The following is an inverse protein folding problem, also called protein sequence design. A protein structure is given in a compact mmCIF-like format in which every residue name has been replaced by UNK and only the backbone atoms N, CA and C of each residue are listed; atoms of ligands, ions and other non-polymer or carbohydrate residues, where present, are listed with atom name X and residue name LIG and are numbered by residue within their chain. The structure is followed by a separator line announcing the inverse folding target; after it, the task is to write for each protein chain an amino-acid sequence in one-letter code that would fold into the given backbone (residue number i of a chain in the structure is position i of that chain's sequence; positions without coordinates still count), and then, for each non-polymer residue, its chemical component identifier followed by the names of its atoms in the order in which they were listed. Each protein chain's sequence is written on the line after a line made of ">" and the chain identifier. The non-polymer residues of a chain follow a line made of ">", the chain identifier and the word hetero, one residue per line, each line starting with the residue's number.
data_IF_235690780842
#
_entry.id   IF_235690780842
#
_cell.length_a   1.000
_cell.length_b   1.000
_cell.length_c   1.000
_cell.angle_alpha   90.00
_cell.angle_beta   90.00
_cell.angle_gamma   90.00
#
_symmetry.space_group_name_H-M   'P 1'
#
loop_
_entity.id
_entity.type
_entity.pdbx_description
1 polymer ?
#
# COMPACT_ATOMS: atom_id res chain seq x y z
N UNK A 1 -17.86 0.17 -0.62
CA UNK A 1 -17.35 -0.99 0.07
C UNK A 1 -16.78 -1.07 1.87
N UNK A 2 -17.14 -1.49 2.43
CA UNK A 2 -17.19 -1.06 3.95
C UNK A 2 -16.09 -2.29 4.93
N UNK A 3 -15.02 -2.90 3.93
CA UNK A 3 -14.39 -3.96 5.09
C UNK A 3 -13.54 -3.35 5.73
N UNK A 4 -12.71 -2.07 4.82
CA UNK A 4 -11.65 -1.28 6.07
C UNK A 4 -12.13 -0.63 7.11
N UNK A 5 -13.72 -0.49 7.37
CA UNK A 5 -14.01 0.34 8.14
C UNK A 5 -14.85 -0.49 9.00
N UNK A 6 -15.27 -1.72 8.70
CA UNK A 6 -15.54 -2.84 9.78
C UNK A 6 -14.77 -3.59 10.77
N UNK A 7 -13.95 -3.51 9.83
CA UNK A 7 -12.62 -4.61 10.32
C UNK A 7 -13.23 -5.56 11.38
N UNK A 8 -11.66 -6.14 11.66
CA UNK A 8 -12.26 -7.73 12.67
C UNK A 8 -12.74 -6.79 14.44
N UNK A 9 -13.52 -7.61 14.90
CA UNK A 9 -14.02 -6.84 15.96
C UNK A 9 -13.60 -7.76 17.16
N UNK A 10 -11.96 -7.69 16.83
CA UNK A 10 -10.54 -8.05 18.02
C UNK A 10 -9.99 -7.24 18.46
N UNK A 11 -11.20 -6.71 19.68
CA UNK A 11 -10.61 -5.61 20.39
C UNK A 11 -9.33 -6.07 21.72
N UNK A 12 -8.37 -5.06 21.99
CA UNK A 12 -7.64 -5.83 22.80
C UNK A 12 -7.99 -6.07 24.04
N UNK A 13 -8.90 -5.13 25.01
CA UNK A 13 -9.49 -5.54 26.13
C UNK A 13 -10.94 -5.81 25.32
N UNK A 14 -11.46 -7.10 25.95
CA UNK A 14 -12.82 -7.52 25.42
C UNK A 14 -14.07 -6.55 26.22
N UNK A 15 -13.55 -5.85 27.55
CA UNK A 15 -14.54 -5.28 28.31
C UNK A 15 -14.75 -3.74 28.67
N UNK A 16 -13.56 -2.99 27.20
CA UNK A 16 -13.60 -2.15 27.78
C UNK A 16 -14.60 -0.79 27.02
N UNK A 17 -15.48 -1.01 26.33
CA UNK A 17 -16.78 -0.49 25.59
C UNK A 17 -16.32 0.65 25.15
N UNK A 18 -15.73 1.65 25.57
CA UNK A 18 -15.35 3.09 25.14
C UNK A 18 -13.88 2.74 23.93
N UNK A 19 -13.32 1.76 23.35
CA UNK A 19 -12.57 1.95 22.78
C UNK A 19 -12.81 2.31 21.09
N UNK A 20 -12.24 2.87 20.87
CA UNK A 20 -12.50 3.52 19.10
C UNK A 20 -11.51 2.81 18.20
N UNK A 21 -12.08 2.03 17.14
CA UNK A 21 -11.43 1.54 16.19
C UNK A 21 -10.51 2.65 15.74
N UNK A 22 -9.50 2.06 15.18
CA UNK A 22 -8.17 2.66 14.12
C UNK A 22 -9.01 3.03 13.06
N UNK A 23 -8.41 4.25 12.73
CA UNK A 23 -9.41 5.04 11.39
C UNK A 23 -7.95 4.39 10.30
N UNK A 24 -8.86 3.87 9.42
CA UNK A 24 -8.54 3.25 7.99
C UNK A 24 -8.27 4.85 7.69
N UNK A 25 -6.79 4.23 6.42
CA UNK A 25 -6.00 5.35 5.46
C UNK A 25 -6.92 5.40 4.44
N UNK A 26 -8.25 5.14 4.30
CA UNK A 26 -9.41 5.22 3.00
C UNK A 26 -10.31 5.89 3.74
N UNK A 27 -10.99 6.89 3.07
CA UNK A 27 -12.00 7.16 3.47
C UNK A 27 -13.58 6.46 2.88
N UNK A 28 -14.37 6.41 3.76
CA UNK A 28 -15.63 5.52 3.01
C UNK A 28 -16.12 5.78 1.55
N UNK A 29 -15.92 7.19 1.59
CA UNK A 29 -16.69 7.95 0.34
C UNK A 29 -15.48 7.12 -0.88
N UNK A 30 -14.38 7.16 -0.44
CA UNK A 30 -13.25 6.91 -1.77
C UNK A 30 -13.28 5.22 -1.41
N UNK A 31 -14.34 4.26 -1.28
CA UNK A 31 -14.34 2.84 -1.24
C UNK A 31 -15.50 2.81 -2.22
N UNK A 32 -15.06 2.49 -3.36
CA UNK A 32 -16.04 1.52 -4.62
C UNK A 32 -16.44 -0.11 -4.54
N UNK A 33 -17.37 -0.44 -5.10
CA UNK A 33 -17.53 -1.53 -4.94
C UNK A 33 -17.70 -1.59 -6.55
N UNK A 34 -16.68 -3.26 -6.77
CA UNK A 34 -16.77 -3.38 -8.53
C UNK A 34 -17.96 -4.59 -9.22
N UNK A 35 -18.55 -4.32 -9.88
CA UNK A 35 -19.40 -5.32 -10.27
C UNK A 35 -18.73 -6.82 -10.78
N UNK A 36 -18.18 -7.55 -9.50
CA UNK A 36 -17.44 -9.01 -10.25
C UNK A 36 -17.99 -10.04 -9.20
N UNK A 37 -17.36 -11.13 -9.75
CA UNK A 37 -17.19 -12.08 -8.32
C UNK A 37 -16.82 -13.14 -9.12
N UNK A 38 -15.47 -13.70 -8.62
CA UNK A 38 -15.11 -15.11 -8.16
C UNK A 38 -15.75 -15.98 -7.12
N UNK A 39 -15.67 -17.01 -7.56
CA UNK A 39 -16.22 -18.30 -6.45
C UNK A 39 -14.75 -18.92 -5.56
N UNK A 40 -14.56 -19.19 -4.35
CA UNK A 40 -13.28 -20.24 -4.24
C UNK A 40 -12.83 -21.61 -4.87
N UNK A 41 -13.12 -21.80 -5.60
CA UNK A 41 -12.48 -22.35 -6.84
C UNK A 41 -12.56 -22.45 -7.92
N UNK A 42 -12.06 -20.48 -7.82
CA UNK A 42 -11.53 -19.61 -9.03
C UNK A 42 -12.29 -19.84 -10.65
N UNK A 43 -13.90 -20.66 -10.33
CA UNK A 43 -14.96 -20.22 -11.06
C UNK A 43 -15.39 -18.77 -11.45
N UNK A 44 -15.25 -17.93 -12.25
CA UNK A 44 -16.32 -16.67 -12.38
C UNK A 44 -17.62 -17.02 -12.70
N UNK A 45 -18.45 -16.31 -11.46
CA UNK A 45 -19.49 -16.54 -10.75
C UNK A 45 -20.63 -15.16 -11.80
N UNK A 46 -19.93 -13.32 -11.47
CA UNK A 46 -19.70 -12.96 -12.16
C UNK A 46 -18.82 -11.91 -12.64
N UNK A 47 -19.15 -12.16 -14.28
CA UNK A 47 -17.95 -11.74 -15.06
C UNK A 47 -17.79 -10.34 -15.10
N UNK A 48 -16.17 -9.91 -15.24
CA UNK A 48 -15.57 -8.44 -14.56
C UNK A 48 -16.05 -8.13 -17.12
N UNK A 49 -17.59 -7.12 -16.46
CA UNK A 49 -17.75 -6.56 -17.91
C UNK A 49 -17.12 -5.11 -18.89
N UNK A 50 -16.71 -5.31 -20.11
CA UNK A 50 -16.27 -3.70 -20.18
C UNK A 50 -16.69 -2.63 -19.85
N UNK A 51 -18.55 -2.76 -19.50
CA UNK A 51 -19.17 -1.70 -18.86
C UNK A 51 -18.60 -1.47 -17.48
N UNK A 52 -18.45 -2.23 -16.64
CA UNK A 52 -17.67 -2.12 -15.13
C UNK A 52 -16.48 -1.43 -15.31
N UNK A 53 -15.57 -1.83 -16.35
CA UNK A 53 -14.51 -1.51 -16.09
C UNK A 53 -14.77 0.15 -16.28
N UNK A 54 -15.73 0.49 -17.42
CA UNK A 54 -15.69 1.93 -17.78
C UNK A 54 -16.23 2.85 -16.44
N UNK A 55 -16.86 2.22 -16.00
CA UNK A 55 -17.85 2.74 -15.10
C UNK A 55 -16.82 3.26 -13.53
N UNK A 56 -16.08 2.13 -13.13
CA UNK A 56 -15.49 2.10 -12.80
C UNK A 56 -13.63 3.37 -12.45
N UNK A 57 -13.41 3.48 -14.27
CA UNK A 57 -12.56 4.22 -14.66
C UNK A 57 -13.37 5.81 -14.38
N UNK A 58 -14.44 5.87 -14.85
CA UNK A 58 -15.13 7.05 -14.16
C UNK A 58 -15.29 7.77 -13.12
N UNK A 59 -15.41 6.46 -12.30
CA UNK A 59 -15.46 6.99 -10.68
C UNK A 59 -13.85 7.19 -10.86
N UNK A 60 -12.74 6.73 -10.88
CA UNK A 60 -11.48 7.40 -11.05
C UNK A 60 -10.77 8.49 -11.15
N UNK A 61 -11.83 8.47 -12.12
CA UNK A 61 -11.31 9.79 -12.88
C UNK A 61 -12.05 11.48 -12.27
N UNK A 62 -13.39 10.86 -11.68
CA UNK A 62 -13.95 12.32 -10.63
C UNK A 62 -13.02 12.44 -9.43
N UNK A 63 -12.97 10.59 -9.19
CA UNK A 63 -11.40 10.91 -7.42
C UNK A 63 -10.71 11.91 -8.25
N UNK A 64 -10.01 11.80 -8.91
CA UNK A 64 -9.11 12.55 -9.78
C UNK A 64 -8.99 13.89 -9.51
N UNK A 65 -10.05 14.25 -10.23
CA UNK A 65 -10.18 15.56 -10.47
C UNK A 65 -10.39 16.21 -9.34
N UNK A 66 -11.66 15.41 -8.19
CA UNK A 66 -11.17 16.29 -6.42
C UNK A 66 -10.20 16.42 -6.48
N UNK A 67 -9.00 16.86 -6.04
CA UNK A 67 -7.92 16.95 -5.48
C UNK A 67 -6.53 17.05 -6.35
N UNK A 68 -5.64 16.79 -5.43
CA UNK A 68 -4.06 17.50 -5.76
C UNK A 68 -3.77 16.32 -6.74
N UNK A 69 -2.76 16.37 -7.99
CA UNK A 69 -2.20 15.82 -8.86
C UNK A 69 -0.72 15.27 -8.09
N UNK A 70 -0.33 14.07 -8.54
CA UNK A 70 0.51 13.29 -7.79
C UNK A 70 0.55 12.70 -6.69
N UNK A 71 -0.58 12.84 -5.90
CA UNK A 71 -0.62 12.89 -4.22
C UNK A 71 -1.56 11.41 -4.29
N UNK A 72 -1.84 10.40 -5.16
CA UNK A 72 -3.14 9.51 -5.49
C UNK A 72 -2.69 8.18 -5.51
N UNK A 73 -3.13 7.60 -5.64
CA UNK A 73 -3.29 5.99 -5.32
C UNK A 73 -4.12 5.03 -5.67
N UNK A 74 -4.19 3.53 -6.42
CA UNK A 74 -5.84 2.61 -6.22
C UNK A 74 -5.18 1.39 -4.93
N UNK A 75 -5.57 1.11 -4.58
CA UNK A 75 -5.86 -0.27 -3.68
C UNK A 75 -6.99 -0.72 -4.56
N UNK A 76 -6.45 -2.23 -5.14
CA UNK A 76 -7.66 -3.11 -5.63
C UNK A 76 -7.27 -4.23 -4.84
N UNK A 77 -8.13 -4.81 -4.14
CA UNK A 77 -8.80 -5.99 -3.28
C UNK A 77 -9.81 -6.20 -3.77
N UNK A 78 -9.85 -7.63 -4.89
CA UNK A 78 -11.03 -8.47 -5.20
C UNK A 78 -11.24 -9.95 -4.32
N UNK A 79 -12.30 -10.04 -4.07
CA UNK A 79 -12.62 -11.75 -3.36
C UNK A 79 -12.27 -12.73 -4.27
N UNK A 80 -11.34 -13.72 -3.63
CA UNK A 80 -10.62 -14.71 -4.17
C UNK A 80 -9.52 -14.18 -5.13
N UNK A 81 -9.28 -13.49 -5.59
CA UNK A 81 -7.64 -12.90 -6.05
C UNK A 81 -6.72 -13.44 -6.01
N UNK A 82 -6.26 -14.10 -4.35
CA UNK A 82 -4.91 -14.31 -4.06
C UNK A 82 -5.05 -15.96 -4.65
N UNK A 83 -6.07 -16.58 -5.29
CA UNK A 83 -6.41 -17.83 -6.50
C UNK A 83 -6.24 -17.45 -7.47
N UNK A 84 -7.27 -16.66 -7.67
CA UNK A 84 -7.47 -16.51 -9.56
C UNK A 84 -7.63 -14.70 -9.83
N UNK A 85 -6.37 -13.93 -10.16
CA UNK A 85 -5.98 -12.76 -10.13
C UNK A 85 -6.78 -12.17 -11.52
N UNK A 86 -7.01 -12.95 -12.60
CA UNK A 86 -7.52 -12.36 -13.36
C UNK A 86 -8.52 -11.70 -13.62
N UNK A 87 -9.37 -10.60 -12.63
CA UNK A 87 -10.07 -9.63 -12.67
C UNK A 87 -9.39 -8.38 -12.22
N UNK A 88 -8.29 -8.76 -10.91
CA UNK A 88 -7.33 -7.34 -10.74
C UNK A 88 -6.56 -7.27 -11.54
N UNK A 89 -5.97 -8.28 -12.34
CA UNK A 89 -4.99 -7.82 -13.77
C UNK A 89 -5.38 -7.07 -14.88
N UNK A 90 -6.57 -7.18 -15.04
CA UNK A 90 -7.76 -6.73 -16.10
C UNK A 90 -8.07 -5.19 -15.90
N UNK A 91 -8.47 -4.85 -14.39
CA UNK A 91 -8.84 -3.92 -14.34
C UNK A 91 -7.79 -3.18 -13.74
N UNK A 92 -6.45 -3.40 -13.60
CA UNK A 92 -5.48 -2.91 -13.42
C UNK A 92 -5.00 -2.11 -14.74
N UNK A 93 -4.53 -2.84 -15.55
CA UNK A 93 -5.06 -2.81 -17.23
C UNK A 93 -5.35 -2.07 -17.30
N UNK A 94 -6.54 -1.86 -17.64
CA UNK A 94 -7.51 -1.02 -18.38
C UNK A 94 -7.08 0.56 -17.56
N UNK A 95 -6.89 0.77 -16.06
CA UNK A 95 -6.91 1.85 -15.17
C UNK A 95 -5.56 2.68 -15.71
N UNK A 96 -4.22 1.96 -15.80
CA UNK A 96 -3.01 2.32 -16.24
C UNK A 96 -3.36 2.54 -17.94
N UNK A 97 -3.86 2.47 -18.28
CA UNK A 97 -4.06 2.39 -20.08
C UNK A 97 -5.01 4.36 -19.99
N UNK A 98 -5.87 4.09 -19.18
CA UNK A 98 -6.27 5.57 -18.89
C UNK A 98 -5.74 6.77 -18.09
N UNK A 99 -4.48 6.00 -17.20
CA UNK A 99 -3.91 7.12 -15.87
C UNK A 99 -2.79 6.00 -16.19
N UNK A 100 -2.09 6.67 -17.00
CA UNK A 100 -0.57 6.21 -17.07
C UNK A 100 0.20 6.43 -15.85
N UNK A 101 -0.02 7.30 -15.05
CA UNK A 101 0.75 7.93 -13.81
C UNK A 101 0.16 7.80 -12.33
N UNK A 102 -1.19 7.10 -12.50
CA UNK A 102 -1.59 6.77 -11.26
C UNK A 102 -1.29 5.48 -10.80
N UNK A 103 -0.26 5.47 -10.02
CA UNK A 103 -0.01 4.24 -8.79
C UNK A 103 -1.06 3.32 -8.72
N UNK A 104 -1.17 2.06 -8.81
CA UNK A 104 -2.02 0.73 -8.79
C UNK A 104 -1.46 -0.10 -7.89
N UNK A 105 -2.23 -0.22 -6.40
CA UNK A 105 -1.39 -1.34 -5.81
C UNK A 105 -2.78 -2.86 -6.06
N UNK A 106 -2.10 -4.20 -6.45
CA UNK A 106 -2.86 -5.33 -6.31
C UNK A 106 -2.89 -5.90 -5.24
N UNK A 107 -3.97 -6.42 -4.63
CA UNK A 107 -3.84 -6.76 -3.27
C UNK A 107 -3.24 -8.38 -3.81
N UNK A 108 -3.41 -9.26 -4.55
CA UNK A 108 -2.70 -10.69 -5.01
C UNK A 108 -1.43 -10.29 -4.91
N UNK A 109 -0.79 -9.52 -5.49
CA UNK A 109 1.05 -9.14 -5.61
C UNK A 109 1.49 -9.00 -4.00
N UNK A 110 0.52 -7.90 -3.31
CA UNK A 110 1.23 -7.57 -2.27
C UNK A 110 0.90 -8.33 -0.86
N UNK A 111 -0.31 -8.96 -1.00
CA UNK A 111 -0.47 -9.95 0.01
C UNK A 111 -1.50 -10.51 -0.31
N UNK A 112 -0.57 -11.99 -0.94
CA UNK A 112 -1.76 -13.10 -1.48
C UNK A 112 -2.47 -14.12 -0.66
N UNK A 113 -3.31 -13.42 0.33
CA UNK A 113 -3.47 -14.06 1.53
C UNK A 113 -4.93 -14.32 1.59
N UNK A 114 -5.92 -15.42 2.10
CA UNK A 114 -6.81 -15.72 1.75
C UNK A 114 -8.40 -14.68 2.78
N UNK A 115 -7.07 -14.26 3.58
CA UNK A 115 -8.37 -12.94 4.82
C UNK A 115 -8.45 -11.86 4.13
N UNK A 116 -9.68 -11.56 3.87
CA UNK A 116 -9.84 -10.10 2.87
C UNK A 116 -9.60 -9.00 3.64
N UNK A 117 -9.87 -9.01 4.97
CA UNK A 117 -9.74 -7.54 5.90
C UNK A 117 -8.02 -7.39 6.15
N UNK A 118 -7.77 -8.41 6.41
CA UNK A 118 -6.00 -8.51 6.37
C UNK A 118 -5.52 -8.06 4.85
N UNK A 119 -5.84 -8.77 3.98
CA UNK A 119 -5.28 -8.19 2.73
C UNK A 119 -6.16 -6.94 2.13
N UNK A 120 -6.85 -6.35 2.93
CA UNK A 120 -7.15 -4.52 2.29
C UNK A 120 -6.68 -3.88 3.10
N UNK A 121 -5.97 -3.99 3.74
CA UNK A 121 -5.53 -3.21 5.10
C UNK A 121 -4.44 -3.04 4.72
N UNK A 122 -3.28 -4.42 4.37
CA UNK A 122 -1.95 -4.16 3.56
C UNK A 122 -1.85 -3.39 2.59
N UNK A 123 -2.87 -3.83 1.46
CA UNK A 123 -2.99 -2.98 0.20
C UNK A 123 -3.26 -1.75 0.19
N UNK A 124 -4.29 -1.56 0.96
CA UNK A 124 -4.39 -0.06 0.65
C UNK A 124 -3.19 0.74 1.89
N UNK A 125 -2.82 0.53 2.32
CA UNK A 125 -1.14 0.94 3.24
C UNK A 125 -0.19 0.77 2.13
N UNK A 126 0.08 0.32 1.07
CA UNK A 126 1.05 0.27 0.03
C UNK A 126 0.39 0.71 -0.79
N UNK A 127 -0.75 1.03 -1.39
CA UNK A 127 -1.41 2.54 -2.04
C UNK A 127 -0.62 3.66 -1.52
N UNK A 128 -1.48 3.81 -0.22
CA UNK A 128 -1.44 5.55 0.32
C UNK A 128 0.27 5.47 0.61
N UNK A 129 1.35 4.40 0.36
CA UNK A 129 2.55 5.16 1.06
C UNK A 129 3.34 5.17 -0.62
N UNK A 130 2.77 4.33 -1.45
CA UNK A 130 3.38 4.31 -2.76
C UNK A 130 3.95 5.48 -3.30
N UNK A 131 2.64 6.82 -3.70
CA UNK A 131 3.44 8.03 -4.04
C UNK A 131 4.63 8.67 -3.24
N UNK A 132 4.48 8.35 -2.13
CA UNK A 132 5.33 9.02 -1.34
C UNK A 132 6.47 8.37 -1.25
N UNK A 133 7.16 7.27 -1.47
CA UNK A 133 8.36 6.50 -1.99
C UNK A 133 8.81 6.74 -2.82
N UNK A 134 7.92 6.67 -4.00
CA UNK A 134 8.77 7.19 -5.44
C UNK A 134 8.97 8.58 -5.25
N UNK A 135 8.19 9.55 -4.44
CA UNK A 135 9.08 11.34 -4.96
C UNK A 135 10.46 10.76 -3.34
N UNK A 136 10.43 10.44 -2.65
CA UNK A 136 11.56 9.96 -1.56
C UNK A 136 13.00 9.38 -2.49
N UNK A 137 12.72 8.16 -3.07
CA UNK A 137 13.67 7.22 -3.90
C UNK A 137 13.65 8.51 -5.29
N UNK A 138 13.38 9.13 -5.92
CA UNK A 138 13.96 9.83 -6.54
C UNK A 138 14.47 11.18 -6.12
N UNK A 139 14.10 12.11 -5.21
CA UNK A 139 15.04 12.79 -4.88
C UNK A 139 16.20 12.35 -4.01
N UNK A 140 16.19 11.41 -3.56
CA UNK A 140 17.58 10.45 -2.88
C UNK A 140 18.43 10.31 -4.29
N UNK A 141 17.92 9.78 -5.24
CA UNK A 141 18.80 9.42 -6.14
C UNK A 141 19.36 10.46 -6.76
N UNK A 142 18.73 11.54 -7.41
CA UNK A 142 18.88 12.72 -7.97
C UNK A 142 20.10 13.40 -7.22
N UNK A 143 20.02 13.57 -5.81
CA UNK A 143 21.04 14.11 -4.71
C UNK A 143 21.96 13.01 -4.53
N UNK A 144 21.88 12.31 -4.77
CA UNK A 144 23.43 11.07 -4.94
C UNK A 144 24.11 11.44 -6.24
N UNK A 145 23.72 11.88 -7.53
CA UNK A 145 24.16 11.63 -8.79
C UNK A 145 24.87 12.95 -8.44
N UNK A 146 24.07 14.47 -8.11
CA UNK A 146 25.04 15.26 -8.33
C UNK A 146 25.77 15.30 -7.27
N UNK A 147 26.09 14.30 -6.44
CA UNK A 147 26.93 14.13 -5.14
C UNK A 147 28.51 13.61 -6.12
N UNK A 148 27.77 12.84 -7.37
CA UNK A 148 29.02 12.04 -7.79
C UNK A 148 29.18 10.65 -7.62
N UNK A 149 27.77 10.16 -7.09
CA UNK A 149 27.54 8.46 -6.90
C UNK A 149 26.73 8.22 -8.05
N UNK A 150 27.90 7.31 -8.84
CA UNK A 150 26.67 6.63 -10.00
C UNK A 150 26.73 5.06 -9.89
N UNK A 151 26.83 4.41 -8.26
CA UNK A 151 26.01 3.21 -7.86
C UNK A 151 25.00 3.14 -7.89
N UNK A 152 24.05 1.89 -8.12
CA UNK A 152 22.79 2.07 -7.92
C UNK A 152 22.05 2.08 -6.61
N UNK A 153 21.66 2.52 -6.18
CA UNK A 153 21.02 2.82 -5.00
C UNK A 153 19.90 1.66 -4.82
N UNK A 154 20.29 1.11 -3.46
CA UNK A 154 19.41 -0.17 -2.88
C UNK A 154 18.93 0.14 -1.70
N UNK A 155 17.49 -0.28 -1.34
CA UNK A 155 16.92 -0.56 0.05
C UNK A 155 16.89 -1.65 0.46
N UNK A 156 16.84 -1.63 1.43
CA UNK A 156 16.66 -3.01 2.29
C UNK A 156 15.01 -3.14 3.03
N UNK A 157 14.52 -4.64 2.95
CA UNK A 157 13.46 -5.07 3.15
C UNK A 157 13.65 -5.14 4.80
N UNK A 158 12.44 -5.67 4.98
CA UNK A 158 12.01 -6.00 6.44
C UNK A 158 12.71 -7.44 6.74
N UNK A 159 12.44 -8.02 5.68
CA UNK A 159 13.09 -9.83 5.63
C UNK A 159 14.82 -9.51 5.29
N UNK A 160 15.30 -8.29 5.48
CA UNK A 160 17.13 -8.31 5.42
C UNK A 160 17.41 -8.41 4.22
N UNK A 161 16.25 -8.63 2.88
CA UNK A 161 17.08 -8.36 2.11
C UNK A 161 17.44 -7.31 1.03
N UNK A 162 18.03 -7.35 0.14
CA UNK A 162 17.63 -5.90 -0.58
C UNK A 162 17.13 -5.64 -1.90
N UNK A 163 16.59 -5.04 -2.37
CA UNK A 163 16.14 -4.29 -3.50
C UNK A 163 16.52 -2.96 -4.29
N UNK A 164 16.49 -2.64 -5.40
CA UNK A 164 16.92 -1.55 -6.34
C UNK A 164 15.88 -0.63 -5.87
N UNK A 165 16.35 0.66 -5.87
CA UNK A 165 15.23 1.96 -4.95
C UNK A 165 13.84 1.95 -6.16
N UNK A 166 14.13 1.87 -7.37
CA UNK A 166 13.47 1.76 -8.22
C UNK A 166 11.99 1.21 -8.43
N UNK A 167 12.56 -0.50 -8.01
CA UNK A 167 11.92 -1.43 -7.75
C UNK A 167 10.97 -1.52 -6.59
N UNK A 168 11.67 -0.97 -5.41
CA UNK A 168 11.66 -0.48 -4.01
C UNK A 168 10.20 0.17 -4.11
N UNK A 169 10.52 1.12 -4.81
CA UNK A 169 9.06 2.56 -4.81
C UNK A 169 8.12 1.29 -5.67
N UNK A 170 8.11 0.24 -6.23
CA UNK A 170 6.76 -0.16 -6.60
C UNK A 170 6.23 -0.81 -6.06
N UNK A 171 6.97 -1.27 -4.47
CA UNK A 171 6.73 -2.55 -3.68
C UNK A 171 6.42 -1.59 -2.63
N UNK A 172 5.78 -0.66 -2.17
CA UNK A 172 6.68 -0.88 -0.48
C UNK A 172 6.09 -1.36 0.54
N UNK A 173 5.26 -2.50 0.81
CA UNK A 173 4.78 -2.98 1.83
C UNK A 173 5.65 -3.76 2.79
N UNK A 174 6.58 -4.76 2.10
CA UNK A 174 7.57 -5.08 2.41
C UNK A 174 8.56 -4.25 3.02
N UNK A 175 9.27 -2.81 2.91
CA UNK A 175 9.72 -1.91 3.15
C UNK A 175 9.14 -0.92 4.59
N UNK A 176 8.16 -0.79 4.77
CA UNK A 176 7.38 -0.63 5.79
C UNK A 176 7.78 -1.01 7.42
N UNK A 177 7.78 -2.35 7.54
CA UNK A 177 8.97 -2.63 8.69
C UNK A 177 9.95 -3.07 8.72
N UNK A 178 10.80 -2.45 7.65
CA UNK A 178 12.33 -2.65 7.51
C UNK A 178 12.44 -1.54 8.74
N UNK A 179 13.41 -2.02 9.67
CA UNK A 179 14.30 -1.73 10.90
C UNK A 179 15.06 -0.44 10.14
N UNK A 180 15.63 1.02 10.45
CA UNK A 180 16.49 1.70 9.88
C UNK A 180 18.06 0.99 10.32
N UNK A 181 18.87 0.70 9.49
CA UNK A 181 20.31 0.38 9.51
C UNK A 181 20.67 1.01 10.48
N UNK A 182 21.38 0.90 11.60
CA UNK A 182 22.89 1.30 12.48
C UNK A 182 23.34 1.73 11.60
N UNK A 183 24.16 3.21 11.57
CA UNK A 183 25.31 3.67 10.96
C UNK A 183 26.38 2.51 11.12
N UNK A 184 27.13 2.09 9.98
CA UNK A 184 28.21 1.30 9.93
C UNK A 184 29.52 2.00 10.58
N UNK A 185 30.36 1.02 11.46
CA UNK A 185 31.37 1.53 11.95
C UNK A 185 31.92 2.21 11.00
N UNK A 186 32.94 3.70 11.55
CA UNK A 186 33.76 4.37 10.86
C UNK A 186 34.90 3.33 10.25
N UNK A 187 35.51 3.48 9.08
CA UNK A 187 36.30 2.58 8.82
C UNK A 187 37.80 2.76 9.42
N UNK A 188 38.20 1.73 10.46
CA UNK A 188 38.85 2.26 11.59
C UNK A 188 38.49 1.02 12.98
N UNK A 189 37.39 0.97 13.17
CA UNK A 189 37.19 -0.21 14.46
C UNK A 189 37.40 -0.88 13.97
N UNK A 190 38.41 -1.47 14.76
CA UNK A 190 39.30 -2.93 15.21
C UNK A 190 38.18 -3.83 15.25
N UNK A 191 38.31 -5.21 14.62
CA UNK A 191 37.58 -6.44 15.06
C UNK A 191 37.88 -7.20 16.35
N UNK A 192 37.10 -6.21 17.49
CA UNK A 192 37.40 -6.89 18.36
C UNK A 192 37.18 -5.96 19.45
N UNK A 193 36.57 -4.90 19.52
CA UNK A 193 35.79 -4.38 20.33
C UNK A 193 34.47 -4.75 20.94
N UNK A 194 34.89 -4.63 22.67
CA UNK A 194 33.50 -4.83 23.15
C UNK A 194 32.04 -4.13 22.30
N UNK A 195 31.16 -5.06 22.05
CA UNK A 195 29.52 -4.47 21.59
C UNK A 195 29.52 -2.91 23.13
N UNK A 196 30.16 -1.80 22.34
CA UNK A 196 29.41 -0.46 23.50
C UNK A 196 28.43 -0.36 23.74
N UNK A 197 27.63 0.10 24.65
CA UNK A 197 26.01 -0.31 25.29
C UNK A 197 25.55 0.46 24.17
N UNK A 198 24.27 -0.61 24.39
CA UNK A 198 23.15 -0.58 23.27
C UNK A 198 22.71 0.59 23.26
N UNK A 199 23.41 1.72 22.45
CA UNK A 199 22.07 3.37 22.13
C UNK A 199 20.66 3.11 22.38
N UNK A 200 20.01 3.51 23.81
CA UNK A 200 18.44 3.44 23.71
C UNK A 200 17.75 4.54 22.71
N UNK A 201 17.27 3.76 22.17
CA UNK A 201 16.28 4.73 21.43
C UNK A 201 15.89 5.46 22.40
N UNK A 202 15.94 6.85 21.79
CA UNK A 202 15.41 8.37 22.35
C UNK A 202 13.35 7.31 22.62
N UNK A 203 13.46 7.36 23.97
CA UNK A 203 11.92 7.39 24.74
C UNK A 203 11.00 7.69 23.05
N UNK A 204 10.16 6.76 22.92
CA UNK A 204 9.26 7.45 21.79
C UNK A 204 8.16 8.09 22.61
N UNK A 205 8.52 9.78 22.10
CA UNK A 205 7.66 10.80 21.81
C UNK A 205 6.59 10.01 21.06
N UNK A 206 5.02 9.87 21.32
CA UNK A 206 3.64 9.79 20.59
C UNK A 206 4.50 11.12 19.84
N UNK A 207 3.93 10.44 18.34
CA UNK A 207 3.99 10.89 16.67
C UNK A 207 5.21 10.23 16.18
N UNK A 208 4.88 9.56 15.50
CA UNK A 208 5.77 9.81 13.91
C UNK A 208 5.13 11.35 13.51
N UNK A 209 6.13 12.53 13.79
CA UNK A 209 5.50 13.55 13.32
C UNK A 209 5.58 13.74 11.93
N UNK A 210 4.70 13.46 11.13
CA UNK A 210 4.29 13.51 9.92
C UNK A 210 4.26 15.29 9.41
N UNK A 211 5.06 15.96 9.89
CA UNK A 211 5.24 17.40 10.00
C UNK A 211 6.28 17.52 8.97
N UNK A 212 7.01 16.80 8.48
CA UNK A 212 8.06 16.45 7.73
C UNK A 212 7.60 16.11 6.11
N UNK A 213 6.37 15.08 5.92
CA UNK A 213 6.15 14.75 4.90
C UNK A 213 4.43 15.63 3.92
N UNK A 214 4.84 16.59 3.86
CA UNK A 214 3.89 17.75 3.48
C UNK A 214 2.29 17.37 3.51
N UNK A 215 1.49 17.25 2.32
CA UNK A 215 0.35 16.81 2.81
C UNK A 215 0.15 15.17 2.58
N UNK A 216 -0.95 15.00 3.24
CA UNK A 216 -0.93 12.84 3.51
C UNK A 216 -1.50 12.80 2.20
N UNK A 217 -1.32 11.50 1.03
CA UNK A 217 -1.61 11.16 0.13
C UNK A 217 -3.25 10.69 0.57
N UNK A 218 -3.82 10.77 -0.50
CA UNK A 218 -5.03 9.50 -0.78
C UNK A 218 -5.23 8.65 -1.83
N UNK A 219 -5.87 7.38 -0.96
CA UNK A 219 -6.00 6.05 -2.10
C UNK A 219 -7.71 5.56 -1.68
N UNK A 220 -7.80 5.29 -3.03
CA UNK A 220 -9.24 4.42 -3.49
C UNK A 220 -9.57 3.22 -3.46
N UNK A 221 -10.32 2.55 -2.41
CA UNK A 221 -9.94 1.35 -2.21
C UNK A 221 -11.38 0.79 -3.44
N UNK A 222 -10.53 -0.10 -4.40
CA UNK A 222 -11.48 -0.75 -5.19
C UNK A 222 -11.80 -2.19 -4.80
N UNK A 223 -13.11 -2.54 -4.25
CA UNK A 223 -13.40 -4.17 -4.48
C UNK A 223 -14.59 -5.09 -4.73
N UNK A 224 -14.88 -6.55 -4.26
CA UNK A 224 -15.78 -6.99 -4.98
C UNK A 224 -16.75 -6.14 -4.36
N UNK A 225 -17.71 -6.04 -5.01
CA UNK A 225 -19.31 -5.52 -4.50
C UNK A 225 -19.91 -6.51 -3.76
N UNK A 226 -20.26 -5.94 -2.27
CA UNK A 226 -20.75 -6.69 -1.11
C UNK A 226 -22.60 -6.59 -1.40
N UNK A 227 -22.77 -8.15 -2.13
CA UNK A 227 -24.26 -8.12 -2.28
C UNK A 227 -24.70 -8.79 -3.83
N UNK A 228 -25.27 -10.13 -3.82
CA UNK A 228 -25.57 -10.14 -5.51
C UNK A 228 -26.60 -9.28 -5.85
N UNK A 229 -26.98 -9.43 -7.12
CA UNK A 229 -28.43 -8.56 -7.70
C UNK A 229 -29.66 -9.65 -6.61
N UNK A 230 -30.33 -9.21 -6.53
CA UNK A 230 -31.78 -9.79 -5.73
C UNK A 230 -32.24 -11.03 -7.54
N UNK A 231 -32.33 -11.79 -7.19
CA UNK A 231 -32.83 -13.14 -7.48
C UNK A 231 -34.05 -12.67 -9.01
#
# INVERSE_FOLDING_TARGET
>A
EDIPHIQRADKPDPYDLQWERPRPFVRRRDGLGVRERITPSGAVEVPLTDQELDRVGDCVARWLDDGEPGERAVAVNLLFSFAEPTHEQRLAAHLAVRFPDLPISLSHEVAPLWREYERASTTILDAYVKPLLHRFVDRLARRLQEAGYTAPLALMKSNGGRLLAAAAADQPAPLIVARAMRPLPEPGGAIGDPPGEPVRPPRRSSGLGLAGWGRLPAAVYLASRTGLPPP
#
